data_IF_752344380462
#
_entry.id   IF_752344380462
#
_cell.length_a   1.000
_cell.length_b   1.000
_cell.length_c   1.000
_cell.angle_alpha   90.00
_cell.angle_beta   90.00
_cell.angle_gamma   90.00
#
_symmetry.space_group_name_H-M   'P 1'
#
loop_
_entity.id
_entity.type
_entity.pdbx_description
1 polymer ?
#
# COMPACT_ATOMS: atom_id res chain seq x y z
N UNK A 1 -1.73 27.35 7.23
CA UNK A 1 -1.29 26.64 6.60
C UNK A 1 -1.89 25.31 7.53
N UNK A 2 -2.44 24.19 6.67
CA UNK A 2 -2.47 22.87 6.76
C UNK A 2 -1.24 22.22 6.59
N UNK A 3 -0.89 21.74 8.01
CA UNK A 3 0.71 20.55 8.05
C UNK A 3 -0.02 19.45 8.40
N UNK A 4 0.16 18.92 7.21
CA UNK A 4 -0.10 16.91 7.80
C UNK A 4 1.54 16.21 7.88
N UNK A 5 2.34 17.16 8.15
CA UNK A 5 3.70 16.23 8.18
C UNK A 5 4.22 16.65 9.46
N UNK A 6 4.51 17.62 10.07
CA UNK A 6 5.03 18.35 11.19
C UNK A 6 6.49 17.94 10.95
N UNK A 7 7.40 17.76 10.32
CA UNK A 7 8.67 17.96 10.20
C UNK A 7 9.33 18.51 10.48
N UNK A 8 10.66 18.76 10.75
CA UNK A 8 11.91 19.97 11.03
C UNK A 8 11.52 20.96 9.46
N UNK A 9 11.34 20.65 8.42
CA UNK A 9 11.36 21.44 7.60
C UNK A 9 9.86 22.57 7.39
N UNK A 10 8.54 22.21 7.91
CA UNK A 10 7.48 22.47 8.16
C UNK A 10 7.13 23.63 9.44
N UNK A 11 8.16 23.11 10.38
CA UNK A 11 8.23 23.60 11.42
C UNK A 11 9.35 24.77 11.63
N UNK A 12 10.08 24.63 10.74
CA UNK A 12 11.27 26.37 10.46
C UNK A 12 10.14 27.31 9.72
N UNK A 13 9.10 26.58 8.43
CA UNK A 13 8.45 27.32 7.54
C UNK A 13 7.36 28.01 8.56
N UNK A 14 7.04 27.46 9.55
CA UNK A 14 5.94 27.88 10.74
C UNK A 14 6.35 29.15 11.26
N UNK A 15 7.91 28.91 11.63
CA UNK A 15 8.56 29.85 12.32
C UNK A 15 8.50 31.37 11.72
N UNK A 16 9.08 31.09 10.41
CA UNK A 16 9.16 32.24 9.32
C UNK A 16 7.86 32.70 8.68
N UNK A 17 7.10 32.32 8.75
CA UNK A 17 5.73 32.44 7.87
C UNK A 17 4.47 33.45 9.06
N UNK A 18 4.85 33.35 9.47
CA UNK A 18 3.96 33.97 10.87
C UNK A 18 2.72 33.80 10.24
N UNK A 19 2.42 33.09 10.33
CA UNK A 19 0.17 32.57 9.87
C UNK A 19 0.02 31.56 10.78
N UNK A 20 -1.28 31.42 10.70
CA UNK A 20 -1.65 30.42 11.27
C UNK A 20 -1.12 29.41 11.14
N UNK A 21 -0.84 28.31 11.76
CA UNK A 21 -0.50 26.74 11.38
C UNK A 21 -1.25 25.41 12.11
N UNK A 22 -1.72 25.07 11.52
CA UNK A 22 -2.83 23.54 11.98
C UNK A 22 -1.88 22.39 11.64
N UNK A 23 -1.25 21.62 12.63
CA UNK A 23 -0.43 20.95 12.51
C UNK A 23 -1.04 19.77 12.94
N UNK A 24 -0.89 18.45 12.40
CA UNK A 24 -0.97 16.98 13.03
C UNK A 24 -0.49 16.83 14.53
N UNK A 25 -1.25 16.16 15.25
CA UNK A 25 -0.65 16.03 16.25
C UNK A 25 -0.25 14.04 16.00
N UNK A 26 0.97 13.93 16.04
CA UNK A 26 1.25 12.15 15.41
C UNK A 26 1.26 11.66 16.90
N UNK A 27 0.86 11.69 17.84
CA UNK A 27 0.55 11.08 19.19
C UNK A 27 1.81 10.14 19.34
N UNK A 28 3.01 11.33 19.65
CA UNK A 28 4.26 10.78 20.02
C UNK A 28 4.40 10.35 21.51
N UNK A 29 3.60 10.75 22.24
CA UNK A 29 3.13 11.00 23.73
C UNK A 29 2.56 9.43 24.04
N UNK A 30 1.46 9.32 23.47
CA UNK A 30 0.46 7.98 23.03
C UNK A 30 1.18 6.58 22.76
N UNK A 31 2.11 6.87 22.01
CA UNK A 31 3.26 5.52 21.04
C UNK A 31 3.87 5.59 22.30
N UNK A 32 4.66 6.24 23.00
CA UNK A 32 5.91 6.11 23.94
C UNK A 32 4.99 5.56 25.37
N UNK A 33 4.30 5.88 25.42
CA UNK A 33 3.02 5.20 26.55
C UNK A 33 2.26 3.60 26.40
N UNK A 34 1.88 3.64 25.69
CA UNK A 34 1.72 2.46 24.65
C UNK A 34 3.27 0.93 24.52
N UNK A 35 4.16 1.60 24.25
CA UNK A 35 5.50 0.96 24.31
C UNK A 35 6.09 0.64 25.50
N UNK A 36 6.15 1.94 26.36
CA UNK A 36 6.31 1.69 27.66
C UNK A 36 5.26 0.91 28.47
N UNK A 37 4.22 0.65 28.45
CA UNK A 37 3.18 -0.23 28.94
C UNK A 37 2.43 0.37 29.65
N UNK A 38 2.28 1.77 30.10
CA UNK A 38 1.18 2.59 30.52
C UNK A 38 0.07 2.57 30.20
N UNK A 39 0.00 2.41 28.72
CA UNK A 39 -1.59 2.36 28.27
C UNK A 39 -1.48 1.12 27.62
N UNK A 40 -2.80 0.58 27.55
CA UNK A 40 -2.93 -0.99 26.37
C UNK A 40 -4.15 -0.39 25.83
N UNK A 41 -4.02 0.15 24.79
CA UNK A 41 -5.12 0.84 24.00
C UNK A 41 -4.88 1.02 22.82
N UNK A 42 -6.09 0.91 21.72
CA UNK A 42 -5.79 1.27 20.22
C UNK A 42 -5.44 2.98 20.44
N UNK A 43 -4.59 2.88 19.32
CA UNK A 43 -4.54 4.72 19.03
C UNK A 43 -5.25 5.67 18.05
N UNK A 44 -5.25 6.24 17.90
CA UNK A 44 -6.08 6.95 16.97
C UNK A 44 -5.24 6.47 15.23
N UNK A 45 -5.85 6.63 14.66
CA UNK A 45 -5.63 5.97 13.44
C UNK A 45 -4.56 6.91 12.54
N UNK A 46 -3.64 7.22 11.58
CA UNK A 46 -3.81 8.72 10.85
C UNK A 46 -4.66 9.22 10.26
N UNK A 47 -5.85 8.53 9.87
CA UNK A 47 -6.80 8.97 9.49
C UNK A 47 -7.47 10.28 9.93
N UNK A 48 -7.80 9.69 11.40
CA UNK A 48 -8.36 9.81 12.44
C UNK A 48 -7.64 11.64 13.12
N UNK A 49 -6.49 11.65 13.09
CA UNK A 49 -5.94 12.76 12.99
C UNK A 49 -5.72 13.47 11.72
N UNK A 50 -5.92 13.29 10.71
CA UNK A 50 -5.75 13.97 9.64
C UNK A 50 -7.20 14.98 9.66
N UNK A 51 -8.16 14.32 10.22
CA UNK A 51 -9.52 14.82 10.34
C UNK A 51 -9.50 15.71 11.87
N UNK A 52 -8.67 15.74 12.37
CA UNK A 52 -8.72 16.36 13.69
C UNK A 52 -7.95 17.66 12.94
N UNK A 53 -7.09 18.14 12.65
CA UNK A 53 -6.49 19.02 11.83
C UNK A 53 -7.00 19.91 11.13
N UNK A 54 -8.33 19.26 9.84
CA UNK A 54 -9.15 19.85 9.29
C UNK A 54 -10.29 20.30 10.56
N UNK A 55 -11.28 19.37 10.97
CA UNK A 55 -12.00 20.11 12.40
C UNK A 55 -11.24 21.23 13.05
N UNK A 56 -10.39 21.36 13.28
CA UNK A 56 -9.55 22.76 13.70
C UNK A 56 -9.89 24.01 13.06
N UNK A 57 -9.87 23.89 11.48
CA UNK A 57 -10.22 24.75 10.97
C UNK A 57 -12.11 25.15 10.32
N UNK A 58 -12.60 24.13 11.12
CA UNK A 58 -14.40 24.43 10.68
C UNK A 58 -14.21 23.59 10.11
N UNK A 59 -13.70 22.35 9.58
CA UNK A 59 -13.79 21.87 8.02
C UNK A 59 -14.37 20.73 8.37
N UNK A 60 -15.34 19.63 8.35
CA UNK A 60 -15.54 18.60 8.92
C UNK A 60 -15.59 17.53 7.52
N UNK A 61 -14.83 16.21 7.84
CA UNK A 61 -14.19 15.09 6.68
C UNK A 61 -15.00 13.85 6.93
N UNK A 62 -16.13 13.56 6.46
CA UNK A 62 -16.48 12.23 6.40
C UNK A 62 -15.56 11.30 5.81
N UNK A 63 -15.81 10.19 6.18
CA UNK A 63 -15.11 8.91 5.70
C UNK A 63 -16.39 8.55 4.58
N UNK A 64 -15.33 8.44 3.30
CA UNK A 64 -16.32 7.61 2.44
C UNK A 64 -16.64 6.65 2.67
N UNK A 65 -17.66 5.94 2.77
CA UNK A 65 -17.43 4.10 2.70
C UNK A 65 -17.85 3.56 1.27
N UNK A 66 -17.47 4.22 0.39
CA UNK A 66 -17.74 4.19 -0.81
C UNK A 66 -15.94 4.06 -1.71
N UNK A 67 -16.07 2.18 -1.78
CA UNK A 67 -14.98 2.02 -2.09
C UNK A 67 -15.20 2.35 -4.14
N UNK A 68 -14.40 3.06 -4.87
CA UNK A 68 -14.39 3.07 -6.23
C UNK A 68 -14.13 1.99 -6.74
N UNK A 69 -14.77 0.82 -6.96
CA UNK A 69 -14.28 -0.21 -8.21
C UNK A 69 -14.84 0.63 -9.64
N UNK A 70 -13.66 0.93 -10.19
CA UNK A 70 -14.00 1.10 -11.49
C UNK A 70 -12.96 0.37 -11.84
N UNK A 71 -13.64 -0.85 -13.05
CA UNK A 71 -13.09 -1.85 -13.67
C UNK A 71 -12.60 -1.08 -15.16
N UNK A 72 -11.15 -1.22 -15.40
CA UNK A 72 -10.15 -0.25 -16.52
C UNK A 72 -10.60 -1.58 -17.10
N UNK A 73 -10.51 -1.39 -18.72
CA UNK A 73 -10.33 -2.03 -19.80
C UNK A 73 -8.42 -2.02 -20.28
N UNK A 74 -7.86 -3.27 -19.83
CA UNK A 74 -6.61 -3.49 -20.04
C UNK A 74 -6.29 -4.50 -20.89
N UNK A 75 -6.74 -4.64 -22.08
CA UNK A 75 -6.86 -5.44 -23.07
C UNK A 75 -5.52 -5.05 -24.06
N UNK A 76 -5.35 -3.47 -23.69
CA UNK A 76 -3.88 -2.87 -24.85
C UNK A 76 -2.86 -2.78 -24.03
N UNK A 77 -3.21 -3.83 -22.56
CA UNK A 77 -1.64 -3.95 -21.93
C UNK A 77 -0.99 -5.48 -22.50
N UNK A 78 0.17 -5.68 -23.20
CA UNK A 78 0.20 -6.96 -23.55
C UNK A 78 1.08 -7.70 -23.06
N UNK A 79 1.48 -7.30 -21.92
CA UNK A 79 1.96 -8.18 -20.99
C UNK A 79 0.62 -9.38 -19.86
N UNK A 80 -0.14 -8.28 -19.72
CA UNK A 80 -1.42 -9.25 -19.08
C UNK A 80 -1.91 -10.45 -20.08
N UNK A 81 -1.97 -11.46 -19.82
CA UNK A 81 -2.47 -12.46 -20.42
C UNK A 81 -4.36 -12.44 -20.53
N UNK A 82 -4.46 -12.94 -22.10
CA UNK A 82 -6.35 -12.62 -22.46
C UNK A 82 -6.67 -14.27 -22.17
N UNK A 83 -6.93 -14.86 -21.01
CA UNK A 83 -7.39 -15.50 -20.91
C UNK A 83 -8.34 -15.64 -19.25
N UNK A 84 -9.65 -16.50 -19.37
CA UNK A 84 -10.43 -16.86 -18.29
C UNK A 84 -10.21 -16.92 -16.46
N UNK A 85 -8.50 -17.01 -16.67
CA UNK A 85 -8.22 -17.10 -15.35
C UNK A 85 -8.11 -16.11 -14.43
N UNK A 86 -8.63 -15.99 -13.55
CA UNK A 86 -9.16 -14.59 -12.21
C UNK A 86 -7.31 -14.39 -12.17
N UNK A 87 -7.13 -12.84 -11.72
CA UNK A 87 -5.81 -12.07 -11.73
C UNK A 87 -5.45 -12.33 -10.27
N UNK A 88 -4.42 -12.80 -9.59
CA UNK A 88 -4.39 -12.50 -8.10
C UNK A 88 -3.29 -11.49 -8.12
N UNK A 89 -2.52 -10.43 -7.71
CA UNK A 89 -1.74 -9.87 -7.44
C UNK A 89 -1.18 -9.94 -6.20
N UNK A 90 0.46 -9.90 -6.35
CA UNK A 90 1.05 -10.17 -5.25
C UNK A 90 2.31 -9.01 -5.09
N UNK A 91 2.45 -8.46 -4.07
CA UNK A 91 3.29 -7.65 -3.83
C UNK A 91 4.42 -7.65 -2.36
N UNK A 92 5.28 -8.33 -2.54
CA UNK A 92 6.12 -9.16 -1.49
C UNK A 92 7.19 -8.53 -0.92
N UNK A 93 7.29 -7.27 -1.15
CA UNK A 93 8.17 -6.57 -0.63
C UNK A 93 7.49 -4.91 0.27
N UNK A 94 8.89 -4.43 0.73
CA UNK A 94 8.00 -3.44 1.61
C UNK A 94 9.39 -2.49 1.80
N UNK A 95 8.92 -0.91 2.16
CA UNK A 95 10.04 -0.27 2.27
C UNK A 95 11.07 -0.18 3.52
N UNK A 96 10.72 -1.26 4.24
CA UNK A 96 11.36 -1.98 5.29
C UNK A 96 11.92 -3.53 5.77
N UNK A 97 12.99 -4.32 5.36
CA UNK A 97 13.24 -5.56 5.46
C UNK A 97 12.39 -6.61 6.94
N UNK A 98 12.01 -5.54 7.82
CA UNK A 98 11.60 -6.53 8.96
C UNK A 98 10.02 -6.32 9.29
N UNK A 99 9.71 -6.03 7.54
CA UNK A 99 7.97 -5.94 6.71
C UNK A 99 7.60 -7.10 6.18
N UNK A 100 8.69 -7.19 5.62
CA UNK A 100 8.81 -8.35 4.26
C UNK A 100 8.46 -9.98 5.07
N UNK A 101 7.69 -10.73 4.17
CA UNK A 101 7.87 -12.05 4.27
C UNK A 101 9.16 -13.16 3.55
N UNK A 102 9.52 -13.55 4.10
CA UNK A 102 10.68 -14.56 3.36
C UNK A 102 10.31 -14.69 1.52
N UNK A 103 11.48 -14.18 0.95
CA UNK A 103 10.62 -14.00 -0.48
C UNK A 103 10.82 -15.68 -0.82
N UNK A 104 11.80 -16.69 -0.33
CA UNK A 104 11.68 -18.07 -0.92
C UNK A 104 10.31 -18.99 -0.28
N UNK A 105 9.59 -18.38 0.81
CA UNK A 105 8.36 -18.69 1.34
C UNK A 105 7.59 -18.30 0.21
N UNK A 106 7.57 -17.12 -0.33
CA UNK A 106 6.76 -16.14 -0.91
C UNK A 106 6.40 -17.21 -2.45
N UNK A 107 7.81 -17.62 -2.63
CA UNK A 107 7.90 -18.32 -4.11
C UNK A 107 7.13 -19.32 -3.81
N UNK A 108 7.01 -20.52 -3.15
CA UNK A 108 6.26 -21.72 -2.49
C UNK A 108 4.66 -21.34 -2.61
N UNK A 109 4.30 -19.84 -2.14
CA UNK A 109 2.75 -19.58 -2.04
C UNK A 109 2.96 -19.31 -3.99
N UNK A 110 3.34 -18.47 -4.84
CA UNK A 110 3.79 -18.28 -5.92
C UNK A 110 3.45 -19.00 -6.73
N UNK A 111 4.43 -20.46 -6.40
CA UNK A 111 3.85 -22.06 -7.33
C UNK A 111 2.61 -22.21 -6.62
N UNK A 112 2.30 -22.82 -5.65
CA UNK A 112 1.01 -23.07 -5.83
C UNK A 112 -0.28 -22.47 -6.47
N UNK A 113 -0.32 -21.04 -6.01
CA UNK A 113 -1.02 -20.33 -6.51
C UNK A 113 -1.31 -20.25 -8.15
N UNK A 114 0.32 -20.19 -9.30
CA UNK A 114 0.07 -20.06 -10.18
C UNK A 114 -0.36 -21.40 -11.42
N UNK A 115 -0.59 -22.70 -10.43
CA UNK A 115 -1.57 -23.42 -11.06
C UNK A 115 -2.60 -23.24 -11.51
N UNK A 116 -3.43 -22.50 -10.82
CA UNK A 116 -4.49 -21.71 -11.27
C UNK A 116 -5.27 -21.01 -11.48
N UNK A 117 -4.10 -19.94 -11.05
CA UNK A 117 -4.66 -18.45 -11.86
C UNK A 117 -3.00 -17.58 -12.27
N UNK A 118 -3.77 -16.52 -13.24
CA UNK A 118 -2.37 -15.67 -13.59
C UNK A 118 -1.77 -14.77 -12.33
N UNK A 119 -1.26 -14.97 -11.98
CA UNK A 119 -0.35 -14.38 -10.83
C UNK A 119 0.53 -12.71 -11.12
N UNK A 120 0.26 -11.75 -10.80
CA UNK A 120 0.67 -10.37 -10.83
C UNK A 120 1.70 -9.86 -9.71
N UNK A 121 2.77 -9.97 -10.58
CA UNK A 121 4.39 -9.56 -9.30
C UNK A 121 4.11 -7.90 -9.79
N UNK A 122 4.00 -7.34 -8.53
CA UNK A 122 4.13 -5.47 -8.06
C UNK A 122 5.61 -5.34 -7.24
N UNK A 123 6.20 -4.48 -7.33
CA UNK A 123 7.33 -4.08 -6.90
C UNK A 123 7.75 -2.71 -7.49
N UNK A 124 8.97 -2.29 -7.12
CA UNK A 124 9.37 -1.07 -7.30
C UNK A 124 11.18 -0.93 -7.23
N UNK A 125 11.57 -0.28 -8.45
CA UNK A 125 13.17 -0.21 -8.46
C UNK A 125 13.98 -1.77 -8.67
N UNK A 126 15.06 -1.43 -9.16
CA UNK A 126 15.95 -2.48 -10.40
C UNK A 126 16.11 -3.70 -9.70
N UNK A 127 16.27 -3.46 -8.14
CA UNK A 127 16.53 -4.74 -7.22
C UNK A 127 15.48 -5.83 -7.05
N UNK A 128 14.29 -5.35 -6.70
CA UNK A 128 12.85 -5.85 -6.55
C UNK A 128 12.84 -6.38 -8.19
N UNK A 129 12.77 -5.74 -9.20
CA UNK A 129 12.55 -5.82 -10.97
C UNK A 129 13.37 -7.37 -11.20
N UNK A 130 14.50 -7.42 -10.22
CA UNK A 130 15.38 -8.47 -11.17
C UNK A 130 15.10 -9.94 -10.41
N UNK A 131 14.62 -9.79 -8.94
CA UNK A 131 13.94 -10.40 -8.09
C UNK A 131 12.65 -11.51 -8.95
N UNK A 132 11.69 -10.32 -9.23
CA UNK A 132 10.94 -10.46 -9.92
C UNK A 132 10.60 -11.23 -11.18
N UNK A 133 11.73 -10.82 -11.82
CA UNK A 133 11.93 -11.46 -13.07
C UNK A 133 11.99 -12.89 -13.39
N UNK A 134 13.40 -13.68 -11.95
CA UNK A 134 13.14 -14.77 -12.20
C UNK A 134 11.70 -15.38 -11.99
N UNK A 135 11.42 -15.23 -10.79
CA UNK A 135 10.19 -15.81 -10.52
C UNK A 135 8.87 -15.80 -11.41
N UNK A 136 9.02 -15.04 -12.19
CA UNK A 136 8.41 -14.85 -13.39
C UNK A 136 8.76 -15.76 -14.96
N UNK A 137 9.78 -15.80 -14.92
CA UNK A 137 10.90 -16.69 -15.53
C UNK A 137 10.88 -18.36 -15.40
N UNK A 138 10.45 -18.39 -13.93
CA UNK A 138 10.35 -20.04 -13.49
C UNK A 138 8.85 -20.43 -13.68
N UNK A 139 7.97 -19.31 -14.17
CA UNK A 139 6.36 -20.13 -13.59
C UNK A 139 5.69 -19.32 -14.79
N UNK A 140 4.92 -20.39 -15.05
CA UNK A 140 4.13 -19.83 -16.78
C UNK A 140 3.15 -18.68 -16.75
N UNK A 141 2.11 -19.01 -15.77
CA UNK A 141 1.31 -17.94 -15.03
C UNK A 141 1.44 -16.54 -13.99
N UNK A 142 3.05 -16.37 -14.42
CA UNK A 142 3.55 -15.47 -13.32
C UNK A 142 3.66 -14.21 -14.37
N UNK A 143 3.49 -13.16 -13.73
CA UNK A 143 4.23 -12.34 -14.66
C UNK A 143 4.33 -10.83 -14.05
N UNK A 144 5.82 -10.52 -14.36
CA UNK A 144 6.20 -9.66 -12.77
C UNK A 144 6.27 -8.19 -13.85
N UNK A 145 5.23 -6.71 -13.55
CA UNK A 145 4.99 -5.84 -14.05
C UNK A 145 5.70 -4.23 -13.57
N UNK A 146 6.95 -5.00 -12.50
CA UNK A 146 7.59 -3.67 -11.81
C UNK A 146 8.61 -3.22 -12.75
N UNK A 147 8.23 -1.77 -12.83
CA UNK A 147 9.18 -1.25 -13.64
C UNK A 147 8.57 -1.25 -15.16
N UNK A 148 7.44 -1.85 -15.37
CA UNK A 148 7.26 -1.61 -16.56
C UNK A 148 6.10 -1.23 -17.16
N UNK A 149 4.84 -0.48 -16.15
CA UNK A 149 4.33 0.54 -16.40
C UNK A 149 4.51 1.97 -15.50
N UNK A 150 3.79 2.59 -15.43
CA UNK A 150 3.34 3.91 -14.66
C UNK A 150 2.20 3.29 -13.59
N UNK A 151 2.43 4.13 -12.70
CA UNK A 151 1.14 4.10 -11.43
C UNK A 151 0.35 3.93 -11.93
N UNK A 152 -0.25 4.72 -13.22
CA UNK A 152 -2.18 4.70 -13.64
C UNK A 152 -2.23 3.57 -14.23
N UNK A 153 -1.16 2.87 -14.94
CA UNK A 153 -1.23 1.59 -15.59
C UNK A 153 -1.78 0.66 -14.06
N UNK A 154 -0.50 0.62 -13.47
CA UNK A 154 -0.60 -0.06 -12.26
C UNK A 154 -1.61 0.20 -11.61
N UNK A 155 -1.97 0.87 -11.64
CA UNK A 155 -3.87 1.13 -10.57
C UNK A 155 -4.83 0.10 -11.68
N UNK A 156 -4.88 0.47 -13.40
CA UNK A 156 -6.11 -0.49 -14.24
C UNK A 156 -5.51 -1.18 -13.88
N UNK A 157 -4.45 -2.36 -13.70
CA UNK A 157 -4.19 -3.89 -13.85
C UNK A 157 -4.66 -4.00 -12.40
N UNK A 158 -4.20 -3.73 -11.21
CA UNK A 158 -4.78 -3.70 -9.50
C UNK A 158 -6.61 -3.80 -9.80
N UNK A 159 -7.46 -2.61 -10.55
CA UNK A 159 -8.29 -2.69 -10.39
C UNK A 159 -9.58 -3.76 -11.14
N UNK A 160 -8.58 -4.67 -11.62
CA UNK A 160 -8.84 -6.11 -12.47
C UNK A 160 -8.36 -7.13 -11.30
N UNK A 161 -7.58 -6.69 -10.48
CA UNK A 161 -7.11 -8.38 -9.60
C UNK A 161 -8.74 -8.40 -8.91
N UNK A 162 -8.94 -10.24 -8.61
CA UNK A 162 -9.44 -10.67 -7.83
C UNK A 162 -9.62 -10.22 -6.37
N UNK A 163 -8.23 -10.21 -5.81
CA UNK A 163 -7.54 -10.24 -4.17
C UNK A 163 -5.80 -10.00 -4.80
N UNK A 164 -5.55 -9.10 -3.79
CA UNK A 164 -4.24 -8.95 -3.68
C UNK A 164 -3.49 -9.28 -2.38
N UNK A 165 -2.33 -9.43 -2.27
CA UNK A 165 -1.57 -10.35 -1.74
C UNK A 165 0.04 -9.28 -1.37
N UNK A 166 -0.14 -8.87 -0.41
CA UNK A 166 0.59 -7.56 0.01
C UNK A 166 1.29 -7.59 1.05
N UNK A 167 2.43 -7.45 1.24
CA UNK A 167 3.05 -6.77 2.78
C UNK A 167 2.46 -5.55 2.97
N UNK A 168 2.60 -4.80 3.99
CA UNK A 168 2.69 -3.22 4.71
C UNK A 168 3.28 -2.36 3.84
N UNK A 169 2.73 -2.51 2.77
CA UNK A 169 3.41 -1.67 1.66
C UNK A 169 1.98 -0.87 0.58
N UNK A 170 2.60 0.43 0.04
CA UNK A 170 1.86 1.09 -0.82
C UNK A 170 0.98 0.02 -2.18
N UNK A 171 0.97 -0.70 -2.54
CA UNK A 171 0.26 -1.94 -3.77
C UNK A 171 -0.89 -2.06 -2.71
N UNK A 172 -0.91 -2.56 -1.26
CA UNK A 172 -1.51 -3.31 -0.48
C UNK A 172 -2.92 -1.87 -0.34
N UNK A 173 -2.17 -0.69 -0.16
CA UNK A 173 -2.99 0.24 0.64
C UNK A 173 -4.03 0.79 -0.80
N UNK A 174 -3.42 1.07 -2.22
CA UNK A 174 -3.99 1.22 -3.57
C UNK A 174 -4.90 0.47 -3.48
N UNK A 175 -4.63 -0.84 -3.64
CA UNK A 175 -5.58 -1.77 -3.60
C UNK A 175 -6.98 -2.01 -2.58
N UNK A 176 -6.90 -1.45 -1.88
CA UNK A 176 -7.92 -1.75 -0.72
C UNK A 176 -8.80 -0.23 -0.80
N UNK A 177 -7.84 0.93 -1.82
CA UNK A 177 -8.92 2.46 -2.02
C UNK A 177 -9.74 1.99 -3.05
N UNK A 178 -9.07 1.01 -4.30
CA UNK A 178 -9.56 0.89 -5.53
C UNK A 178 -10.85 -0.59 -5.23
N UNK A 179 -11.27 -0.71 -3.74
CA UNK A 179 -12.16 -1.89 -3.72
C UNK A 179 -11.85 -3.18 -3.65
N UNK A 180 -10.46 -3.16 -3.99
CA UNK A 180 -9.82 -4.82 -4.08
C UNK A 180 -9.87 -5.48 -3.15
N UNK A 181 -10.19 -6.73 -2.66
CA UNK A 181 -9.87 -7.50 -1.37
C UNK A 181 -8.39 -7.75 -1.55
N UNK A 182 -8.17 -7.64 -0.30
CA UNK A 182 -6.15 -7.17 0.39
C UNK A 182 -5.94 -8.20 1.33
N UNK A 183 -5.52 -9.17 1.25
CA UNK A 183 -4.79 -9.59 2.00
C UNK A 183 -3.56 -9.94 2.56
N UNK A 184 -3.39 -9.09 3.95
CA UNK A 184 -1.92 -8.27 4.30
C UNK A 184 -0.88 -9.26 5.20
N UNK A 185 0.00 -9.42 5.34
CA UNK A 185 1.14 -9.86 6.09
C UNK A 185 2.11 -8.76 7.01
N UNK A 186 1.72 -9.35 7.98
CA UNK A 186 2.14 -8.04 8.97
C UNK A 186 3.33 -8.63 9.41
N UNK A 187 4.61 -7.95 9.56
CA UNK A 187 6.30 -8.62 9.60
C UNK A 187 5.95 -7.48 11.15
N UNK A 188 6.56 -6.39 11.80
CA UNK A 188 6.56 -5.87 12.59
C UNK A 188 6.01 -4.80 13.07
N UNK A 189 4.83 -4.50 12.06
CA UNK A 189 3.91 -3.77 12.24
C UNK A 189 2.72 -4.64 12.38
N UNK A 190 1.15 -3.16 13.10
CA UNK A 190 0.09 -4.04 13.47
C UNK A 190 -0.75 -3.30 12.63
N UNK A 191 -1.66 -3.74 12.01
CA UNK A 191 -3.21 -3.12 11.51
C UNK A 191 -4.00 -2.14 12.29
#
# INVERSE_FOLDING_TARGET
VVDLHEVLRTNFLKAVLKVPFYQIDKGRDEKQNLVSGKIFAPLKSTHQRYRDVFEKIGISIKPSKKTQTHIVDISDLKLIPKNNKLLIGIAPFAAHKGKEYPIVQMEEVIKEINKNFNVILFGGGKKEELILDDLAFKYTNVINIANKFSLDQEMDVISNLSIMLSMDSANGHIAALMGIKVLTIWGVTHP
#
